data_IF_748146248881
#
_entry.id   IF_748146248881
#
_cell.length_a   1.000
_cell.length_b   1.000
_cell.length_c   1.000
_cell.angle_alpha   90.00
_cell.angle_beta   90.00
_cell.angle_gamma   90.00
#
_symmetry.space_group_name_H-M   'P 1'
#
loop_
_entity.id
_entity.type
_entity.pdbx_description
1 polymer ?
#
# COMPACT_ATOMS: atom_id res chain seq x y z
N UNK A 1 -2.07 -49.92 16.66
CA UNK A 1 -3.16 -48.62 16.84
C UNK A 1 -2.80 -47.60 16.87
N UNK A 2 -2.89 -46.88 15.76
CA UNK A 2 -3.81 -46.26 15.50
C UNK A 2 -4.09 -45.01 17.00
N UNK A 3 -3.69 -43.73 16.60
CA UNK A 3 -4.28 -42.01 16.68
C UNK A 3 -5.09 -42.18 18.19
N UNK A 4 -4.85 -41.31 18.89
CA UNK A 4 -5.91 -40.03 18.81
C UNK A 4 -4.90 -38.53 19.47
N UNK A 5 -5.25 -37.79 18.16
CA UNK A 5 -4.91 -36.40 18.12
C UNK A 5 -5.42 -35.65 19.43
N UNK A 6 -4.50 -34.44 19.57
CA UNK A 6 -5.63 -33.81 20.76
C UNK A 6 -4.91 -32.17 20.04
N UNK A 7 -4.30 -31.57 19.00
CA UNK A 7 -4.58 -30.90 18.64
C UNK A 7 -5.60 -29.49 18.70
N UNK A 8 -5.62 -29.50 19.90
CA UNK A 8 -6.49 -28.08 20.24
C UNK A 8 -5.56 -27.05 20.22
N UNK A 9 -5.42 -26.32 19.02
CA UNK A 9 -4.79 -25.00 18.67
C UNK A 9 -5.87 -24.32 18.63
N UNK A 10 -6.57 -23.66 19.11
CA UNK A 10 -7.90 -22.59 19.23
C UNK A 10 -7.47 -21.52 20.54
N UNK A 11 -6.24 -20.83 19.89
CA UNK A 11 -5.99 -19.46 20.02
C UNK A 11 -5.92 -18.99 19.30
N UNK A 12 -7.14 -18.06 18.92
CA UNK A 12 -7.47 -16.76 17.90
C UNK A 12 -6.07 -15.98 18.31
N UNK A 13 -4.90 -15.60 17.33
CA UNK A 13 -4.04 -14.97 16.84
C UNK A 13 -4.72 -13.92 16.52
N UNK A 14 -5.61 -13.11 17.28
CA UNK A 14 -5.36 -11.61 16.53
C UNK A 14 -3.95 -11.14 15.64
N UNK A 15 -3.97 -11.09 14.54
CA UNK A 15 -4.38 -9.51 13.71
C UNK A 15 -3.35 -8.41 13.88
N UNK A 16 -2.09 -8.70 13.58
CA UNK A 16 -0.94 -7.75 13.62
C UNK A 16 -0.23 -7.68 12.18
N UNK A 17 0.00 -8.93 11.49
CA UNK A 17 0.35 -9.35 10.70
C UNK A 17 0.02 -9.15 9.27
N UNK A 18 -1.49 -8.70 8.98
CA UNK A 18 -1.80 -8.60 7.65
C UNK A 18 -2.01 -7.00 7.84
N UNK A 19 -1.56 -6.20 8.90
CA UNK A 19 -1.73 -4.74 8.47
C UNK A 19 -0.71 -4.52 7.99
N UNK A 20 0.69 -5.31 9.23
CA UNK A 20 1.78 -5.21 8.91
C UNK A 20 2.46 -5.47 7.52
N UNK A 21 1.86 -6.18 6.89
CA UNK A 21 1.97 -6.36 5.42
C UNK A 21 1.40 -5.44 4.24
N UNK A 22 0.53 -4.90 4.98
CA UNK A 22 -0.21 -3.46 3.94
C UNK A 22 0.56 -2.67 3.98
N UNK A 23 1.16 -2.24 4.65
CA UNK A 23 2.33 -1.23 5.19
C UNK A 23 3.10 -1.28 4.27
N UNK A 24 3.71 -2.82 4.60
CA UNK A 24 5.53 -3.08 3.81
C UNK A 24 5.00 -2.71 2.60
N UNK A 25 3.79 -3.51 1.98
CA UNK A 25 3.90 -3.34 0.59
C UNK A 25 3.65 -2.01 -0.01
N UNK A 26 2.71 -1.22 0.91
CA UNK A 26 2.81 0.26 0.66
C UNK A 26 3.67 0.97 0.72
N UNK A 27 4.70 0.92 1.42
CA UNK A 27 5.75 1.85 1.75
C UNK A 27 6.48 0.78 0.09
N UNK A 28 7.26 -0.02 -0.17
CA UNK A 28 7.94 -0.33 -0.97
C UNK A 28 7.03 0.65 -2.16
N UNK A 29 6.17 0.26 -2.55
CA UNK A 29 5.44 0.94 -3.80
C UNK A 29 5.70 2.68 -3.90
N UNK A 30 5.89 2.97 -2.52
CA UNK A 30 6.10 4.75 -2.17
C UNK A 30 7.67 5.02 -2.11
N UNK A 31 8.35 4.25 -1.81
CA UNK A 31 9.70 4.45 -1.96
C UNK A 31 10.02 3.84 -3.33
N UNK A 32 10.09 3.09 -4.05
CA UNK A 32 10.10 3.07 -5.65
C UNK A 32 9.59 4.33 -6.14
N UNK A 33 8.62 4.77 -6.10
CA UNK A 33 8.28 6.31 -6.72
C UNK A 33 9.30 7.34 -6.14
N UNK A 34 9.78 7.37 -4.83
CA UNK A 34 10.88 8.65 -4.59
C UNK A 34 11.90 8.54 -5.22
N UNK A 35 12.24 7.88 -6.03
CA UNK A 35 13.45 7.50 -7.34
C UNK A 35 12.50 8.54 -8.66
N UNK A 36 13.40 9.57 -9.29
CA UNK A 36 12.91 10.59 -9.92
C UNK A 36 12.80 10.24 -11.10
N UNK A 37 13.10 8.65 -11.68
CA UNK A 37 13.12 8.34 -13.05
C UNK A 37 11.42 7.58 -13.11
N UNK A 38 11.07 6.88 -11.93
CA UNK A 38 9.99 6.07 -10.99
C UNK A 38 8.85 7.23 -11.67
N UNK A 39 9.13 8.34 -10.25
CA UNK A 39 8.40 8.95 -10.38
C UNK A 39 7.56 9.80 -11.95
N UNK A 40 8.88 10.01 -12.72
CA UNK A 40 8.21 10.85 -14.08
C UNK A 40 7.67 9.79 -14.63
N UNK A 41 8.15 8.90 -14.89
CA UNK A 41 7.00 7.66 -15.74
C UNK A 41 5.91 8.08 -14.79
N UNK A 42 5.93 7.69 -13.56
CA UNK A 42 4.36 7.28 -13.03
C UNK A 42 3.66 8.37 -13.30
N UNK A 43 3.89 9.56 -13.18
CA UNK A 43 3.15 11.07 -13.67
C UNK A 43 2.91 11.14 -15.12
N UNK A 44 3.84 10.39 -16.14
CA UNK A 44 3.49 10.55 -17.15
C UNK A 44 2.19 9.60 -17.70
N UNK A 45 2.53 8.01 -16.89
CA UNK A 45 1.89 7.00 -17.65
C UNK A 45 0.57 6.80 -17.14
N UNK A 46 0.49 7.61 -15.99
CA UNK A 46 -0.85 7.68 -15.40
C UNK A 46 -1.79 8.97 -15.02
N UNK A 47 -0.77 10.15 -15.46
CA UNK A 47 -1.56 11.36 -15.39
C UNK A 47 -1.30 12.73 -16.77
N UNK A 48 -0.23 12.22 -17.39
CA UNK A 48 -0.24 12.69 -18.79
C UNK A 48 0.59 13.79 -18.42
N UNK A 49 1.58 13.65 -17.86
CA UNK A 49 2.61 14.58 -17.52
C UNK A 49 3.69 14.41 -17.89
N UNK A 50 4.23 14.72 -18.81
CA UNK A 50 5.54 14.63 -19.69
C UNK A 50 6.64 15.60 -19.49
N UNK A 51 6.36 16.59 -18.28
CA UNK A 51 7.46 17.94 -18.01
C UNK A 51 7.19 18.06 -16.73
N UNK A 52 7.77 17.85 -15.56
CA UNK A 52 7.02 18.03 -14.43
C UNK A 52 8.73 18.98 -13.84
N UNK A 53 8.80 19.89 -13.62
CA UNK A 53 9.76 20.89 -13.04
C UNK A 53 10.13 19.92 -11.61
N UNK A 54 12.11 20.34 -11.35
CA UNK A 54 12.29 19.86 -10.00
C UNK A 54 11.78 20.22 -8.95
N UNK A 55 11.39 21.26 -8.78
CA UNK A 55 10.36 21.96 -7.60
C UNK A 55 9.20 21.65 -7.36
N UNK A 56 8.40 21.18 -8.71
CA UNK A 56 7.37 20.59 -8.64
C UNK A 56 7.78 19.05 -7.82
N UNK A 57 8.26 18.36 -8.31
CA UNK A 57 8.91 17.03 -8.06
C UNK A 57 9.03 16.94 -6.68
N UNK A 58 9.93 17.58 -6.09
CA UNK A 58 10.39 17.78 -4.60
C UNK A 58 9.12 17.72 -3.94
N UNK A 59 8.52 18.31 -4.01
CA UNK A 59 7.07 19.31 -3.43
C UNK A 59 6.20 17.77 -3.33
N UNK A 60 5.89 16.93 -4.39
CA UNK A 60 5.18 15.83 -4.63
C UNK A 60 6.42 14.68 -3.45
N UNK A 61 7.38 14.70 -3.60
CA UNK A 61 8.15 13.70 -3.20
C UNK A 61 8.32 13.52 -1.66
N UNK A 62 7.93 15.27 -1.14
CA UNK A 62 7.68 15.38 0.58
C UNK A 62 6.16 15.12 0.74
N UNK A 63 5.09 15.03 0.28
CA UNK A 63 3.84 14.37 0.19
C UNK A 63 4.22 13.02 0.19
N UNK A 64 4.90 12.47 -0.71
CA UNK A 64 5.22 10.86 -0.73
C UNK A 64 5.64 10.53 0.78
N UNK A 65 6.69 11.12 1.09
CA UNK A 65 7.76 10.87 2.51
C UNK A 65 6.94 10.82 3.74
N UNK A 66 5.32 11.67 3.75
CA UNK A 66 4.97 11.84 4.68
C UNK A 66 3.55 10.70 4.83
N UNK A 67 3.34 10.59 3.33
CA UNK A 67 2.42 9.10 3.36
C UNK A 67 2.94 8.00 3.66
N UNK A 68 4.84 8.04 3.39
CA UNK A 68 5.38 6.41 4.48
C UNK A 68 5.49 6.41 5.49
N UNK A 69 4.90 7.65 6.68
CA UNK A 69 5.49 7.41 7.59
C UNK A 69 3.71 7.47 8.44
N UNK A 70 2.69 7.65 7.63
CA UNK A 70 1.48 7.67 8.18
C UNK A 70 1.16 6.18 8.56
N UNK A 71 -0.15 6.03 9.20
CA UNK A 71 -0.59 4.84 9.77
C UNK A 71 -1.39 4.28 8.29
N UNK A 72 -1.68 3.22 8.59
CA UNK A 72 -2.75 2.64 7.61
C UNK A 72 -4.15 3.08 7.52
N UNK A 73 -4.43 3.69 6.95
CA UNK A 73 -5.95 3.41 7.11
C UNK A 73 -6.75 2.41 6.83
N UNK A 74 -7.36 2.01 8.07
CA UNK A 74 -8.39 0.89 8.00
C UNK A 74 -9.72 0.73 7.80
N UNK A 75 -9.96 2.16 7.59
CA UNK A 75 -11.34 1.92 6.64
C UNK A 75 -11.26 1.78 5.15
N UNK A 76 -10.45 2.70 4.26
CA UNK A 76 -9.61 2.54 3.24
C UNK A 76 -9.34 1.05 2.90
N UNK A 77 -8.53 0.17 3.76
CA UNK A 77 -8.32 -0.67 3.53
C UNK A 77 -8.80 -2.02 4.01
N UNK A 78 -10.16 -1.84 4.53
CA UNK A 78 -11.16 -2.65 5.45
C UNK A 78 -11.55 -3.76 4.69
N UNK A 79 -12.23 -3.55 3.49
CA UNK A 79 -12.29 -4.92 2.58
C UNK A 79 -11.07 -5.47 1.95
N UNK A 80 -10.00 -5.19 2.03
CA UNK A 80 -8.41 -5.99 1.61
C UNK A 80 -8.44 -6.83 2.62
N UNK A 81 -8.41 -6.14 4.15
CA UNK A 81 -7.77 -6.94 5.66
C UNK A 81 -9.10 -7.77 5.34
N UNK A 82 -10.25 -7.89 4.96
CA UNK A 82 -10.80 -8.96 5.95
C UNK A 82 -11.06 -10.20 4.55
N UNK A 83 -10.69 -10.04 3.46
CA UNK A 83 -10.44 -10.71 2.23
C UNK A 83 -8.64 -11.51 2.79
N UNK A 84 -7.70 -11.04 3.14
CA UNK A 84 -6.59 -11.40 3.38
C UNK A 84 -7.16 -12.41 4.72
N UNK A 85 -7.59 -11.77 5.66
CA UNK A 85 -8.07 -12.97 6.55
C UNK A 85 -8.76 -14.02 6.80
N UNK A 86 -9.84 -13.66 5.57
CA UNK A 86 -10.47 -15.37 4.63
C UNK A 86 -9.80 -16.30 4.20
N UNK A 87 -8.83 -15.89 3.22
CA UNK A 87 -7.68 -16.24 2.32
C UNK A 87 -6.06 -16.66 3.31
N UNK A 88 -6.30 -16.68 4.73
CA UNK A 88 -4.72 -16.82 5.50
C UNK A 88 -3.45 -15.64 4.53
N UNK A 89 -3.88 -14.73 4.40
CA UNK A 89 -2.91 -13.57 4.50
C UNK A 89 -2.71 -13.37 2.53
N UNK A 90 -3.37 -14.04 1.68
CA UNK A 90 -3.20 -13.91 0.32
C UNK A 90 -3.79 -12.78 0.11
N UNK A 91 -2.90 -11.70 -0.89
CA UNK A 91 -3.52 -10.75 -1.21
C UNK A 91 -4.49 -10.90 -2.24
N UNK A 92 -5.61 -9.91 -2.22
CA UNK A 92 -6.73 -9.32 -3.06
C UNK A 92 -5.98 -9.61 -4.49
N UNK A 93 -6.28 -10.01 -5.95
CA UNK A 93 -6.01 -9.12 -6.99
C UNK A 93 -5.96 -8.11 -7.26
N UNK A 94 -6.85 -6.57 -6.71
CA UNK A 94 -6.87 -5.42 -6.60
C UNK A 94 -6.17 -4.90 -5.95
N UNK A 95 -5.15 -5.13 -4.81
CA UNK A 95 -4.27 -4.78 -3.44
C UNK A 95 -3.95 -3.68 -4.45
N UNK A 96 -3.27 -3.34 -5.58
CA UNK A 96 -2.34 -2.57 -6.09
C UNK A 96 -2.97 -0.96 -6.17
N UNK A 97 -4.25 -1.17 -6.77
CA UNK A 97 -5.57 -0.01 -7.10
C UNK A 97 -5.85 0.67 -5.78
N UNK A 98 -5.95 0.00 -4.69
CA UNK A 98 -5.99 0.66 -3.31
C UNK A 98 -4.40 1.54 -2.81
N UNK A 99 -3.61 1.26 -3.02
CA UNK A 99 -2.54 2.05 -2.66
C UNK A 99 -2.00 2.68 -4.12
N UNK A 100 -2.67 2.97 -4.88
CA UNK A 100 -2.38 4.13 -5.61
C UNK A 100 -3.31 4.94 -5.53
N UNK A 101 -4.15 4.79 -5.21
CA UNK A 101 -5.15 6.06 -4.98
C UNK A 101 -4.96 6.43 -3.74
N UNK A 102 -4.22 6.28 -2.97
CA UNK A 102 -3.82 6.48 -1.56
C UNK A 102 -2.57 7.57 -2.12
N UNK A 103 -1.63 7.44 -3.25
CA UNK A 103 -0.72 8.11 -3.96
C UNK A 103 -1.04 8.98 -5.10
N UNK A 104 -2.30 8.54 -5.17
CA UNK A 104 -3.08 10.02 -6.63
C UNK A 104 -3.56 10.71 -5.42
N UNK A 105 -4.14 10.70 -4.16
CA UNK A 105 -4.70 11.44 -3.29
C UNK A 105 -3.92 12.35 -2.68
N UNK A 106 -2.60 11.29 -2.05
CA UNK A 106 -1.40 12.37 -2.14
C UNK A 106 -1.25 13.49 -2.64
N UNK A 107 -0.94 13.40 -3.76
CA UNK A 107 -0.40 13.98 -5.10
C UNK A 107 -1.01 14.81 -5.92
N UNK A 108 -2.34 14.70 -5.65
CA UNK A 108 -3.67 15.57 -6.38
C UNK A 108 -3.28 16.62 -6.48
N UNK A 109 -3.29 17.81 -5.94
CA UNK A 109 -2.58 18.97 -5.30
C UNK A 109 -1.59 19.75 -6.72
N UNK A 110 -0.53 18.28 -6.71
CA UNK A 110 0.00 18.74 -7.95
C UNK A 110 0.19 18.37 -9.11
N UNK A 111 -0.53 17.82 -9.40
CA UNK A 111 -1.56 17.26 -10.80
C UNK A 111 -2.37 17.65 -11.63
N UNK A 112 -3.28 18.14 -10.78
CA UNK A 112 -4.34 19.01 -11.34
C UNK A 112 -4.44 20.71 -10.59
#
# INVERSE_FOLDING_TARGET
>A
MREEENTSVDEKKQTPDTIDRIRMLRNDLIKSLLVDENLLKYLFERHGLPDVSKVRLEFIKRSLQTLLISPVDLAHYGQMILEMRKDNGTLPENYQTLFYQDIDKTIKSFVY
#
